data_IF_622067322602
#
_entry.id   IF_622067322602
#
_cell.length_a   1.000
_cell.length_b   1.000
_cell.length_c   1.000
_cell.angle_alpha   90.00
_cell.angle_beta   90.00
_cell.angle_gamma   90.00
#
_symmetry.space_group_name_H-M   'P 1'
#
loop_
_entity.id
_entity.type
_entity.pdbx_description
1 polymer ?
#
# COMPACT_ATOMS: atom_id res chain seq x y z
N UNK A 1 1.04 10.27 -12.12
CA UNK A 1 1.17 8.84 -11.45
C UNK A 1 2.20 9.03 -10.24
N UNK A 2 1.10 8.72 -8.88
CA UNK A 2 2.22 8.75 -7.08
C UNK A 2 2.58 7.22 -7.25
N UNK A 3 3.34 7.49 -6.57
CA UNK A 3 4.18 6.43 -5.97
C UNK A 3 3.91 5.97 -4.18
N UNK A 4 3.83 5.45 -3.32
CA UNK A 4 3.64 5.36 -2.17
C UNK A 4 4.50 3.65 -1.87
N UNK A 5 5.46 3.92 -1.01
CA UNK A 5 6.09 3.14 -0.39
C UNK A 5 5.74 3.07 1.21
N UNK A 6 5.79 1.30 1.88
CA UNK A 6 5.38 1.57 3.09
C UNK A 6 6.17 -0.07 3.71
N UNK A 7 7.04 -0.07 4.48
CA UNK A 7 7.63 -1.25 5.02
C UNK A 7 7.29 -1.29 6.60
N UNK A 8 6.74 -2.14 7.27
CA UNK A 8 6.25 -2.49 8.13
C UNK A 8 6.23 -4.05 8.69
N UNK A 9 5.79 -4.86 9.87
CA UNK A 9 5.63 -5.48 10.35
C UNK A 9 4.41 -6.53 9.40
N UNK A 10 4.86 -7.75 8.65
CA UNK A 10 4.39 -8.73 8.00
C UNK A 10 2.66 -8.44 7.43
N UNK A 11 2.00 -9.08 9.24
CA UNK A 11 1.22 -8.60 9.55
C UNK A 11 0.24 -7.48 9.60
N UNK A 12 0.84 -6.18 9.95
CA UNK A 12 0.25 -5.39 9.98
C UNK A 12 0.08 -4.61 8.22
N UNK A 13 1.48 -4.66 7.75
CA UNK A 13 1.62 -4.70 6.18
C UNK A 13 0.10 -5.12 5.21
N UNK A 14 -0.12 -6.52 5.40
CA UNK A 14 -0.89 -7.77 4.80
C UNK A 14 -2.30 -7.00 5.05
N UNK A 15 -2.63 -6.21 6.58
CA UNK A 15 -4.07 -5.82 6.34
C UNK A 15 -4.13 -4.51 5.90
N UNK A 16 -3.05 -3.97 5.96
CA UNK A 16 -3.20 -2.38 5.36
C UNK A 16 -3.80 -2.29 3.75
N UNK A 17 -3.03 -3.38 3.04
CA UNK A 17 -3.14 -3.37 1.63
C UNK A 17 -4.27 -4.08 1.43
N UNK A 18 -4.42 -5.27 2.79
CA UNK A 18 -6.16 -6.10 2.04
C UNK A 18 -7.33 -4.60 2.24
N UNK A 19 -7.40 -3.60 3.20
CA UNK A 19 -8.15 -2.53 3.67
C UNK A 19 -7.52 -1.37 1.60
N UNK A 20 -6.54 -1.62 1.66
CA UNK A 20 -6.25 -0.29 0.45
C UNK A 20 -6.81 -0.72 -0.61
N UNK A 21 -6.75 -2.28 -1.17
CA UNK A 21 -7.29 -2.94 -2.11
C UNK A 21 -8.62 -3.11 -2.47
N UNK A 22 -9.28 -3.02 -0.99
CA UNK A 22 -10.46 -3.08 -1.44
C UNK A 22 -11.47 -2.18 -1.47
N UNK A 23 -10.67 -0.79 -1.23
CA UNK A 23 -11.34 0.92 -1.39
C UNK A 23 -10.74 1.21 -2.77
N UNK A 24 -9.70 0.36 -3.32
CA UNK A 24 -8.87 1.67 -4.08
C UNK A 24 -8.53 0.95 -5.17
N UNK A 25 -9.16 -0.34 -5.47
CA UNK A 25 -8.85 -1.32 -6.60
C UNK A 25 -8.95 -0.80 -7.80
N UNK A 26 -10.01 0.06 -8.52
CA UNK A 26 -10.00 0.36 -9.71
C UNK A 26 -8.79 1.81 -9.68
N UNK A 27 -8.36 2.20 -8.52
CA UNK A 27 -7.31 3.35 -8.81
C UNK A 27 -6.08 3.00 -8.92
N UNK A 28 -5.75 1.98 -8.36
CA UNK A 28 -3.96 1.11 -8.19
C UNK A 28 -3.83 0.62 -9.84
N UNK A 29 -2.74 0.96 -10.06
CA UNK A 29 -2.51 1.22 -11.63
C UNK A 29 -1.39 -0.76 -11.54
N UNK A 30 -0.51 -0.24 -10.27
CA UNK A 30 0.49 -1.31 -10.06
C UNK A 30 0.83 -1.43 -8.81
N UNK A 31 0.99 -2.85 -8.62
CA UNK A 31 1.26 -3.00 -6.72
C UNK A 31 2.49 -3.87 -6.64
N UNK A 32 3.21 -3.91 -6.04
CA UNK A 32 4.38 -4.72 -5.25
C UNK A 32 4.50 -5.03 -4.20
N UNK A 33 5.17 -6.69 -3.83
CA UNK A 33 5.23 -6.36 -2.54
C UNK A 33 6.30 -7.39 -2.34
N UNK A 34 7.65 -6.45 -1.59
CA UNK A 34 8.98 -7.70 -1.02
C UNK A 34 9.01 -8.40 0.30
N UNK A 35 9.91 -8.98 0.09
CA UNK A 35 10.40 -9.53 1.46
C UNK A 35 10.89 -8.27 2.09
N UNK A 36 11.10 -7.65 3.51
CA UNK A 36 12.14 -7.14 4.37
C UNK A 36 13.16 -7.48 5.42
N UNK A 37 13.62 -7.54 5.72
CA UNK A 37 14.65 -8.47 6.93
C UNK A 37 13.92 -8.61 8.29
N UNK A 38 13.72 -9.22 8.83
CA UNK A 38 13.38 -9.14 10.64
C UNK A 38 11.62 -8.76 10.44
N UNK A 39 11.42 -10.20 9.38
CA UNK A 39 9.62 -10.29 9.53
C UNK A 39 9.20 -9.35 8.59
N UNK A 40 9.66 -8.22 8.34
CA UNK A 40 8.57 -6.96 7.63
C UNK A 40 8.57 -7.36 6.21
N UNK A 41 7.73 -6.64 5.54
CA UNK A 41 7.10 -6.50 4.12
C UNK A 41 7.44 -5.35 3.77
N UNK A 42 7.45 -5.00 2.61
CA UNK A 42 8.12 -3.51 1.73
C UNK A 42 6.99 -3.63 0.98
N UNK A 43 5.82 -2.80 0.32
CA UNK A 43 4.47 -2.66 -0.22
C UNK A 43 4.83 -1.19 -1.09
N UNK A 44 4.97 -1.26 -2.27
CA UNK A 44 4.92 -0.19 -2.90
C UNK A 44 3.65 -0.07 -4.55
N UNK A 45 2.93 0.87 -4.23
CA UNK A 45 1.78 0.95 -4.86
C UNK A 45 1.70 2.28 -5.95
N UNK A 46 1.38 1.97 -6.98
CA UNK A 46 1.44 2.93 -8.44
C UNK A 46 0.26 3.56 -7.98
N UNK A 47 -0.20 4.35 -7.97
CA UNK A 47 -1.75 5.14 -8.25
C UNK A 47 -1.44 6.11 -8.69
N UNK A 48 -3.09 6.49 -9.29
CA UNK A 48 -3.75 7.59 -10.35
C UNK A 48 -3.27 8.55 -9.99
N UNK A 49 -2.71 10.21 -10.54
CA UNK A 49 -2.67 11.53 -9.69
C UNK A 49 -3.40 11.93 -9.55
N UNK A 50 -4.43 11.63 -9.93
CA UNK A 50 -6.22 12.58 -9.46
C UNK A 50 -6.74 12.17 -8.46
N UNK A 51 -6.01 10.81 -7.49
CA UNK A 51 -6.89 10.42 -6.61
C UNK A 51 -5.92 10.58 -5.19
N UNK A 52 -6.32 10.76 -4.04
CA UNK A 52 -6.13 11.04 -2.59
C UNK A 52 -4.74 10.13 -2.46
N UNK A 53 -3.83 10.88 -1.93
CA UNK A 53 -2.73 9.69 -1.11
C UNK A 53 -3.50 8.67 -0.12
N UNK A 54 -2.74 7.44 -0.31
CA UNK A 54 -2.82 6.16 0.56
C UNK A 54 -3.42 6.39 1.94
N UNK A 55 -2.44 6.93 2.41
CA UNK A 55 -1.95 7.73 3.79
C UNK A 55 -2.82 8.52 4.31
N UNK A 56 -3.80 9.24 3.63
CA UNK A 56 -5.10 9.99 3.63
C UNK A 56 -6.29 9.13 3.49
N UNK A 57 -6.09 7.92 3.41
CA UNK A 57 -7.38 7.36 2.93
C UNK A 57 -7.79 6.44 4.18
N UNK A 58 -7.17 6.65 5.24
CA UNK A 58 -7.15 5.50 6.49
C UNK A 58 -6.47 4.33 6.30
N UNK A 59 -5.62 4.05 5.53
CA UNK A 59 -4.68 2.79 5.51
C UNK A 59 -3.91 2.60 6.19
N UNK A 60 -3.12 3.45 6.75
CA UNK A 60 -2.19 3.53 7.82
C UNK A 60 -2.38 4.11 8.99
N UNK A 61 -3.48 4.16 9.70
CA UNK A 61 -3.76 4.80 10.97
C UNK A 61 -3.65 3.68 12.26
#
# INVERSE_FOLDING_TARGET
MKEFEYTGISTTVNHAVAIFMLLHKHDIERFVVYNAPDDMLTVRILYRDDKPEPEKAGVLA
#
